data_IF_169338572700
#
_entry.id   IF_169338572700
#
_cell.length_a   1.000
_cell.length_b   1.000
_cell.length_c   1.000
_cell.angle_alpha   90.00
_cell.angle_beta   90.00
_cell.angle_gamma   90.00
#
_symmetry.space_group_name_H-M   'P 1'
#
loop_
_entity.id
_entity.type
_entity.pdbx_description
1 polymer ?
#
# COMPACT_ATOMS: atom_id res chain seq x y z
N UNK A 1 3.00 11.28 8.65
CA UNK A 1 4.34 11.57 8.61
C UNK A 1 4.81 11.24 7.57
N UNK A 2 5.08 12.31 6.62
CA UNK A 2 5.24 12.07 5.47
C UNK A 2 7.33 12.48 4.68
N UNK A 3 7.68 11.38 4.57
CA UNK A 3 9.81 11.48 4.04
C UNK A 3 9.59 11.98 3.09
N UNK A 4 8.79 12.09 2.02
CA UNK A 4 9.30 12.85 0.86
C UNK A 4 7.98 13.34 0.29
N UNK A 5 8.27 14.47 -0.39
CA UNK A 5 6.98 15.18 -0.92
C UNK A 5 7.59 15.74 -2.06
N UNK A 6 6.98 16.12 -3.63
CA UNK A 6 7.49 17.32 -4.20
C UNK A 6 6.57 16.99 -5.37
N UNK A 7 6.72 17.58 -6.74
CA UNK A 7 5.89 17.58 -7.84
C UNK A 7 6.32 16.49 -8.63
N UNK A 8 5.86 16.17 -9.62
CA UNK A 8 6.33 15.01 -10.78
C UNK A 8 7.39 15.60 -11.23
N UNK A 9 7.22 16.49 -11.74
CA UNK A 9 9.03 17.04 -12.16
C UNK A 9 10.23 17.43 -11.35
N UNK A 10 9.80 17.39 -9.78
CA UNK A 10 11.00 17.37 -9.04
C UNK A 10 11.21 15.97 -8.48
N UNK A 11 10.59 14.85 -8.81
CA UNK A 11 10.77 13.47 -8.29
C UNK A 11 11.53 13.33 -9.37
N UNK A 12 10.95 13.44 -10.83
CA UNK A 12 11.91 12.81 -11.72
C UNK A 12 12.82 13.34 -12.01
N UNK A 13 13.46 14.81 -11.62
CA UNK A 13 14.58 15.57 -11.71
C UNK A 13 15.53 14.57 -10.52
N UNK A 14 14.71 14.48 -9.17
CA UNK A 14 15.85 13.89 -8.19
C UNK A 14 16.29 12.56 -8.81
N UNK A 15 15.05 11.75 -9.05
CA UNK A 15 15.45 10.22 -9.97
C UNK A 15 16.68 9.92 -10.63
N UNK A 16 16.40 10.98 -11.84
CA UNK A 16 17.57 11.22 -12.96
C UNK A 16 19.03 11.28 -12.60
N UNK A 17 18.72 12.47 -11.34
CA UNK A 17 20.30 12.86 -10.64
C UNK A 17 20.62 11.91 -9.90
N UNK A 18 20.24 10.70 -9.51
CA UNK A 18 19.97 9.80 -8.54
C UNK A 18 20.48 9.97 -7.29
N UNK A 19 19.98 10.80 -7.12
CA UNK A 19 19.78 11.72 -5.88
C UNK A 19 18.53 11.31 -4.76
N UNK A 20 17.30 10.71 -5.47
CA UNK A 20 16.10 10.24 -4.37
C UNK A 20 16.42 9.41 -3.28
N UNK A 21 16.90 8.31 -3.61
CA UNK A 21 17.94 7.26 -1.89
C UNK A 21 17.96 8.37 -1.34
N UNK A 22 19.14 9.34 -1.51
CA UNK A 22 20.01 9.93 -0.39
C UNK A 22 19.16 10.82 0.17
N UNK A 23 18.40 11.32 -0.54
CA UNK A 23 17.21 12.57 -0.16
C UNK A 23 15.94 11.79 0.90
N UNK A 24 15.53 10.38 0.82
CA UNK A 24 14.80 10.01 1.19
C UNK A 24 15.94 9.26 2.60
N UNK A 25 16.72 8.47 2.93
CA UNK A 25 17.49 8.62 3.66
C UNK A 25 17.82 9.31 4.76
N UNK A 26 18.34 10.82 3.97
CA UNK A 26 18.71 11.92 4.66
C UNK A 26 17.71 12.67 5.71
N UNK A 27 16.48 12.13 5.11
CA UNK A 27 15.39 12.92 5.98
C UNK A 27 14.76 11.78 7.17
N UNK A 28 15.20 10.22 7.11
CA UNK A 28 15.19 9.26 7.71
C UNK A 28 15.87 9.34 8.64
N UNK A 29 17.34 9.97 8.94
CA UNK A 29 18.03 10.30 9.72
C UNK A 29 17.72 11.72 10.77
N UNK A 30 16.96 12.86 9.90
CA UNK A 30 16.75 14.04 10.40
C UNK A 30 15.23 13.65 11.88
N UNK A 31 14.81 12.66 11.65
CA UNK A 31 13.29 11.96 12.52
C UNK A 31 13.71 12.01 13.48
N UNK A 32 15.61 11.20 13.51
CA UNK A 32 15.94 10.19 14.55
C UNK A 32 15.86 8.97 13.91
N UNK A 33 15.14 8.43 12.75
CA UNK A 33 15.68 6.87 12.53
C UNK A 33 16.95 6.28 11.70
N UNK A 34 18.06 5.96 12.31
CA UNK A 34 19.16 5.50 11.82
C UNK A 34 19.30 4.14 10.74
N UNK A 35 18.80 4.68 9.49
CA UNK A 35 18.78 4.04 8.49
C UNK A 35 19.68 3.85 7.88
N UNK A 36 20.69 2.53 8.64
CA UNK A 36 22.27 2.57 7.96
C UNK A 36 21.80 1.20 7.08
N UNK A 37 20.50 1.13 6.56
CA UNK A 37 20.33 -0.09 5.86
C UNK A 37 20.89 0.14 4.62
N UNK A 38 21.87 -0.66 3.86
CA UNK A 38 22.55 -0.38 2.13
C UNK A 38 20.84 -0.89 1.26
N UNK A 39 20.06 -2.32 2.23
CA UNK A 39 19.26 -3.11 0.95
C UNK A 39 18.16 -1.78 0.80
N UNK A 40 17.89 -1.12 2.05
CA UNK A 40 16.59 0.03 1.76
C UNK A 40 16.92 1.04 0.83
N UNK A 41 18.28 1.50 0.96
CA UNK A 41 18.64 2.55 -0.28
C UNK A 41 18.55 1.93 -1.40
N UNK A 42 19.07 0.80 -1.71
CA UNK A 42 19.17 0.30 -3.04
C UNK A 42 17.31 0.05 -3.61
N UNK A 43 16.84 -0.28 -2.32
CA UNK A 43 15.12 -0.80 -2.78
C UNK A 43 14.41 0.18 -3.49
N UNK A 44 15.00 1.73 -2.66
CA UNK A 44 14.51 3.11 -3.28
C UNK A 44 14.76 3.74 -5.03
N UNK A 45 16.35 3.04 -4.98
CA UNK A 45 16.86 3.90 -6.05
C UNK A 45 16.04 2.64 -7.37
N UNK A 46 15.91 1.48 -6.80
CA UNK A 46 15.58 0.48 -8.00
C UNK A 46 13.79 0.63 -8.16
N UNK A 47 13.06 0.88 -6.79
CA UNK A 47 11.74 1.07 -7.33
C UNK A 47 11.44 2.19 -8.02
N UNK A 48 11.81 3.45 -7.54
CA UNK A 48 11.29 4.67 -7.74
C UNK A 48 11.93 4.95 -9.43
N UNK A 49 12.96 4.54 -9.81
CA UNK A 49 13.21 4.75 -10.95
C UNK A 49 11.93 4.16 -12.05
N UNK A 50 11.47 3.02 -11.39
CA UNK A 50 10.10 2.52 -12.17
C UNK A 50 9.49 3.22 -12.36
N UNK A 51 8.73 4.18 -10.87
CA UNK A 51 7.97 4.81 -10.64
C UNK A 51 8.10 6.18 -11.94
N UNK A 52 9.82 6.59 -11.83
CA UNK A 52 9.57 7.63 -12.91
C UNK A 52 9.27 7.15 -14.00
N UNK A 53 9.90 6.25 -14.93
CA UNK A 53 9.53 6.04 -15.93
C UNK A 53 7.86 5.80 -16.27
N UNK A 54 6.85 5.35 -15.43
CA UNK A 54 5.30 5.47 -15.60
C UNK A 54 4.97 6.79 -15.54
N UNK A 55 5.57 7.74 -14.78
CA UNK A 55 5.37 8.76 -14.73
C UNK A 55 5.93 10.08 -15.97
N UNK A 56 6.50 9.29 -16.81
CA UNK A 56 7.30 10.13 -17.43
C UNK A 56 6.06 10.53 -19.06
N UNK A 57 5.17 10.96 -18.55
CA UNK A 57 4.48 11.43 -19.86
C UNK A 57 3.52 12.72 -19.67
N UNK A 58 3.24 13.44 -20.49
CA UNK A 58 3.11 15.11 -20.64
C UNK A 58 1.34 15.17 -20.46
N UNK A 59 0.78 14.00 -20.49
CA UNK A 59 -0.85 13.94 -20.15
C UNK A 59 -1.05 14.26 -18.23
N UNK A 60 0.21 13.97 -17.77
CA UNK A 60 0.37 14.31 -16.26
C UNK A 60 0.80 15.27 -16.03
N UNK A 61 0.36 16.26 -15.84
CA UNK A 61 0.76 17.74 -15.65
C UNK A 61 1.88 17.45 -14.66
N UNK A 62 3.20 18.08 -14.83
CA UNK A 62 4.97 18.35 -14.08
C UNK A 62 4.47 18.77 -12.87
N UNK A 63 3.24 19.62 -12.49
CA UNK A 63 2.76 20.08 -10.93
C UNK A 63 2.14 19.08 -10.25
N UNK A 64 1.90 18.03 -10.57
CA UNK A 64 1.25 16.98 -10.15
C UNK A 64 1.84 16.45 -8.50
N UNK A 65 1.60 16.12 -7.42
CA UNK A 65 1.84 16.34 -6.13
C UNK A 65 2.62 14.32 -6.10
N UNK A 66 3.70 14.21 -5.41
CA UNK A 66 4.12 13.15 -5.44
C UNK A 66 4.43 12.87 -3.86
N UNK A 67 4.36 12.03 -2.96
CA UNK A 67 4.77 11.51 -1.75
C UNK A 67 4.87 9.96 -1.76
N UNK A 68 6.59 9.85 -0.87
CA UNK A 68 6.88 8.82 -0.60
C UNK A 68 7.33 8.39 0.38
N UNK A 69 7.00 6.95 1.03
CA UNK A 69 6.88 6.62 2.24
C UNK A 69 6.47 7.30 3.78
N UNK A 70 5.25 7.48 3.00
CA UNK A 70 4.12 8.29 3.71
C UNK A 70 3.66 7.06 5.01
N UNK A 71 4.31 7.51 6.34
CA UNK A 71 3.80 6.71 7.56
C UNK A 71 2.28 6.79 7.69
N UNK A 72 1.57 5.88 8.09
CA UNK A 72 0.10 5.96 8.03
C UNK A 72 0.17 6.44 9.97
N UNK A 73 -0.72 7.57 10.11
CA UNK A 73 -0.88 7.36 11.67
C UNK A 73 -1.32 6.75 12.22
N UNK A 74 -0.92 6.92 13.45
CA UNK A 74 -1.12 5.50 14.94
C UNK A 74 -0.41 3.96 14.34
N UNK A 75 0.45 3.87 13.25
CA UNK A 75 0.98 2.22 12.48
C UNK A 75 2.26 2.76 12.34
N UNK A 76 3.00 1.53 12.42
CA UNK A 76 4.47 1.38 11.73
C UNK A 76 4.16 1.47 10.47
N UNK A 77 3.32 1.56 9.73
CA UNK A 77 3.16 1.25 8.09
C UNK A 77 3.21 2.39 7.45
N UNK A 78 3.78 2.01 6.31
CA UNK A 78 4.24 3.37 5.47
C UNK A 78 3.78 2.90 3.99
N UNK A 79 2.95 3.70 3.33
CA UNK A 79 2.96 3.87 2.00
C UNK A 79 3.98 4.07 1.11
N UNK A 80 3.98 3.06 -0.26
CA UNK A 80 5.52 3.05 -0.72
C UNK A 80 5.53 4.37 -1.45
N UNK A 81 4.28 4.15 -2.38
CA UNK A 81 4.29 5.73 -3.20
C UNK A 81 2.51 6.27 -3.42
N UNK A 82 2.76 7.60 -3.43
CA UNK A 82 1.24 8.42 -3.36
C UNK A 82 1.51 9.15 -4.44
N UNK A 83 0.19 9.57 -5.44
CA UNK A 83 0.08 10.53 -6.23
C UNK A 83 -1.28 10.96 -5.79
N UNK A 84 -0.95 12.68 -5.97
CA UNK A 84 -2.50 13.35 -5.55
C UNK A 84 -2.32 14.90 -6.55
N UNK A 85 -3.82 14.88 -7.13
CA UNK A 85 -4.12 15.85 -7.71
C UNK A 85 -5.76 15.83 -8.15
N UNK A 86 -6.46 16.19 -9.43
CA UNK A 86 -7.13 16.62 -9.91
C UNK A 86 -7.77 15.88 -11.19
N UNK A 87 -8.77 15.49 -11.02
CA UNK A 87 -9.49 15.36 -12.92
C UNK A 87 -9.68 16.17 -13.65
N UNK A 88 -10.19 16.26 -15.04
CA UNK A 88 -10.74 17.07 -15.85
C UNK A 88 -11.97 18.11 -15.28
N UNK A 89 -12.65 17.45 -14.36
CA UNK A 89 -13.62 17.87 -13.88
C UNK A 89 -13.35 18.52 -12.34
N UNK A 90 -11.79 18.66 -11.96
CA UNK A 90 -11.72 18.98 -10.40
C UNK A 90 -11.96 18.47 -9.55
N UNK A 91 -12.18 17.14 -9.34
CA UNK A 91 -12.84 15.94 -8.69
C UNK A 91 -11.13 15.26 -7.90
N UNK A 92 -11.55 15.55 -6.56
CA UNK A 92 -9.79 15.35 -5.81
C UNK A 92 -9.63 13.86 -5.89
N UNK A 93 -8.62 13.22 -6.24
CA UNK A 93 -8.11 11.88 -6.58
C UNK A 93 -6.67 11.94 -5.47
N UNK A 94 -6.46 10.62 -5.02
CA UNK A 94 -5.59 10.25 -4.21
C UNK A 94 -4.73 8.28 -4.68
N UNK A 95 -4.19 8.59 -5.62
CA UNK A 95 -3.72 7.37 -5.89
C UNK A 95 -2.63 6.79 -4.75
N UNK A 96 -2.75 4.94 -4.29
CA UNK A 96 -1.57 4.68 -3.29
C UNK A 96 -1.50 3.59 -4.26
N UNK A 97 -0.16 3.51 -4.58
CA UNK A 97 0.69 2.28 -4.99
C UNK A 97 1.84 1.51 -3.77
N UNK A 98 1.22 0.27 -3.89
CA UNK A 98 2.42 -0.27 -2.95
C UNK A 98 3.36 -1.08 -4.54
N UNK A 99 4.48 -0.45 -4.08
CA UNK A 99 5.67 -1.16 -4.90
C UNK A 99 6.22 -2.71 -3.92
N UNK A 100 6.32 -3.40 -5.03
CA UNK A 100 7.29 -5.24 -4.65
C UNK A 100 8.05 -5.18 -6.02
N UNK A 101 9.60 -5.24 -5.32
CA UNK A 101 10.70 -5.99 -5.91
C UNK A 101 10.54 -7.21 -6.34
N UNK A 102 9.15 -8.31 -6.19
CA UNK A 102 9.25 -9.79 -5.92
C UNK A 102 9.50 -10.63 -7.75
N UNK A 103 9.85 -11.04 -7.90
CA UNK A 103 10.44 -12.06 -8.97
C UNK A 103 9.34 -12.74 -9.39
N UNK A 104 8.83 -13.36 -7.97
CA UNK A 104 7.50 -14.35 -8.50
C UNK A 104 6.83 -14.49 -6.89
N UNK A 105 5.78 -15.13 -7.03
CA UNK A 105 4.71 -15.28 -6.00
C UNK A 105 3.96 -16.82 -6.26
N UNK A 106 3.61 -17.35 -5.25
CA UNK A 106 2.92 -18.72 -5.57
C UNK A 106 1.11 -18.62 -4.92
N UNK A 107 0.30 -19.00 -5.50
CA UNK A 107 -0.91 -19.05 -4.73
C UNK A 107 -1.15 -19.70 -3.73
N UNK A 108 -1.66 -19.26 -2.63
CA UNK A 108 -2.33 -19.99 -1.65
C UNK A 108 -3.78 -20.65 -1.54
N UNK A 109 -4.01 -21.51 -0.54
CA UNK A 109 -5.67 -21.74 -0.19
C UNK A 109 -6.56 -20.80 1.02
N UNK A 110 -5.20 -20.32 1.41
CA UNK A 110 -5.76 -18.46 2.33
C UNK A 110 -6.23 -17.64 1.80
N UNK A 111 -7.52 -16.90 2.10
CA UNK A 111 -7.79 -15.63 1.46
C UNK A 111 -6.26 -14.25 1.81
N UNK A 112 -6.29 -13.96 0.48
CA UNK A 112 -5.87 -12.79 0.32
C UNK A 112 -3.52 -12.81 0.54
N UNK A 113 -3.68 -13.93 0.57
CA UNK A 113 -2.19 -14.90 0.88
C UNK A 113 -1.55 -15.19 -0.30
N UNK A 114 -0.67 -14.91 -0.20
CA UNK A 114 0.94 -15.21 -1.29
C UNK A 114 1.85 -15.83 -0.71
N UNK A 115 2.30 -17.21 -1.37
CA UNK A 115 3.87 -17.58 -0.69
C UNK A 115 4.74 -16.41 -1.69
N UNK A 116 6.09 -16.40 -1.08
CA UNK A 116 7.11 -15.47 -1.64
C UNK A 116 8.27 -15.73 -1.23
N UNK A 117 9.34 -15.51 -1.87
CA UNK A 117 10.88 -15.36 -1.20
C UNK A 117 10.71 -13.82 -1.01
N UNK A 118 11.15 -13.80 0.51
CA UNK A 118 11.37 -12.66 1.26
C UNK A 118 12.41 -12.41 2.31
N UNK A 119 13.41 -11.76 2.50
CA UNK A 119 14.50 -11.68 3.65
C UNK A 119 14.97 -13.06 3.99
N UNK A 120 15.35 -13.91 2.84
CA UNK A 120 16.09 -15.32 2.50
C UNK A 120 14.74 -16.26 2.84
N UNK A 121 13.83 -16.14 3.23
CA UNK A 121 12.96 -17.23 2.77
C UNK A 121 11.64 -17.31 2.27
N UNK A 122 10.77 -18.43 1.87
CA UNK A 122 9.55 -18.21 1.47
C UNK A 122 8.62 -17.98 2.85
N UNK A 123 7.89 -17.21 2.01
CA UNK A 123 6.99 -16.57 3.48
C UNK A 123 5.36 -16.50 2.83
N UNK A 124 4.79 -16.45 3.82
CA UNK A 124 3.43 -16.36 3.50
C UNK A 124 3.34 -14.55 3.44
N UNK A 125 2.88 -14.38 2.67
CA UNK A 125 2.57 -12.56 2.54
C UNK A 125 1.41 -12.32 2.05
N UNK A 126 0.60 -10.87 2.94
CA UNK A 126 -0.74 -10.48 2.15
C UNK A 126 -0.32 -10.24 0.58
N UNK A 127 -1.30 -10.45 -0.28
CA UNK A 127 -1.48 -9.89 -1.52
C UNK A 127 -1.00 -8.41 -1.49
N UNK A 128 -0.37 -8.41 -2.49
CA UNK A 128 0.26 -6.71 -2.69
C UNK A 128 -1.50 -5.57 -2.87
N UNK A 129 -1.90 -6.56 -3.86
CA UNK A 129 -3.70 -5.45 -3.68
C UNK A 129 -4.13 -5.41 -2.21
N UNK A 130 -4.19 -6.27 -1.69
CA UNK A 130 -4.93 -5.99 -0.17
C UNK A 130 -4.18 -5.41 0.53
N UNK A 131 -2.61 -5.21 0.72
CA UNK A 131 -1.66 -4.25 0.95
C UNK A 131 -2.47 -2.96 1.20
N UNK A 132 -2.07 -2.60 -0.15
CA UNK A 132 -2.70 -1.42 -0.84
C UNK A 132 -3.74 -1.06 -0.66
N UNK A 133 -5.21 -1.81 -0.55
CA UNK A 133 -6.74 -1.45 0.05
C UNK A 133 -6.68 -1.46 1.42
N UNK A 134 -5.79 -2.09 2.12
CA UNK A 134 -5.77 -2.03 3.24
C UNK A 134 -4.86 -0.84 3.80
N UNK A 135 -4.05 -0.34 3.18
CA UNK A 135 -3.94 0.96 3.60
C UNK A 135 -4.75 2.55 2.95
N UNK A 136 -5.43 2.16 2.22
CA UNK A 136 -6.33 2.87 1.67
C UNK A 136 -7.58 2.82 2.49
N UNK A 137 -7.87 2.39 3.16
CA UNK A 137 -9.27 2.24 3.91
C UNK A 137 -9.00 2.67 5.63
N UNK A 138 -7.50 2.54 5.79
CA UNK A 138 -6.94 2.74 7.21
C UNK A 138 -6.76 4.28 7.17
N UNK A 139 -6.38 4.83 6.05
CA UNK A 139 -6.06 6.65 5.86
C UNK A 139 -7.74 6.90 5.75
N UNK A 140 -8.53 6.52 5.20
CA UNK A 140 -9.87 6.90 4.62
C UNK A 140 -10.74 6.66 5.96
N UNK A 141 -10.46 5.85 7.33
CA UNK A 141 -10.96 5.73 8.40
C UNK A 141 -10.36 6.84 9.22
N UNK A 142 -9.20 7.18 9.52
CA UNK A 142 -8.19 7.70 10.24
C UNK A 142 -8.38 9.34 9.92
N UNK A 143 -8.78 9.43 8.57
CA UNK A 143 -8.66 10.96 8.43
C UNK A 143 -9.95 11.50 7.84
N UNK A 144 -10.78 12.67 8.75
CA UNK A 144 -12.18 12.99 8.88
C UNK A 144 -12.50 13.66 7.43
N UNK A 145 -11.26 14.53 6.57
CA UNK A 145 -11.47 14.84 5.14
C UNK A 145 -11.97 13.70 4.38
N UNK A 146 -11.16 12.40 4.52
CA UNK A 146 -12.12 11.55 3.33
C UNK A 146 -13.49 11.54 3.09
N UNK A 147 -14.44 11.53 4.28
CA UNK A 147 -15.98 11.65 4.45
C UNK A 147 -16.39 13.17 4.28
N UNK A 148 -15.80 14.05 5.21
CA UNK A 148 -16.48 15.20 4.64
C UNK A 148 -16.16 15.85 2.81
N UNK A 149 -14.65 15.55 2.35
CA UNK A 149 -14.46 16.38 1.30
C UNK A 149 -14.71 15.65 -0.37
N UNK A 150 -15.71 14.47 -0.15
CA UNK A 150 -15.52 13.70 -1.55
C UNK A 150 -13.95 13.23 -2.28
N UNK A 151 -12.99 12.99 -1.70
CA UNK A 151 -11.83 12.56 -2.20
C UNK A 151 -12.05 11.43 -1.88
N UNK A 152 -11.75 10.49 -3.82
CA UNK A 152 -11.59 9.59 -4.13
C UNK A 152 -9.91 8.93 -3.72
N UNK A 153 -10.56 7.44 -3.30
CA UNK A 153 -8.80 7.02 -3.57
C UNK A 153 -8.99 5.99 -3.92
N UNK A 154 -7.88 5.84 -4.41
CA UNK A 154 -7.48 4.66 -5.87
C UNK A 154 -6.07 3.87 -5.35
N UNK A 155 -6.29 2.79 -4.63
CA UNK A 155 -5.31 1.86 -4.50
C UNK A 155 -5.18 0.98 -5.87
N UNK A 156 -3.01 0.97 -5.49
CA UNK A 156 -2.92 -0.06 -6.65
C UNK A 156 -1.69 -0.93 -6.10
N UNK A 157 -1.47 -1.97 -7.09
CA UNK A 157 0.11 -2.72 -6.45
C UNK A 157 1.08 -2.25 -7.59
N UNK A 158 2.01 -2.06 -7.57
CA UNK A 158 3.13 -2.49 -8.93
C UNK A 158 4.29 -3.27 -8.67
N UNK A 159 4.50 -4.79 -8.91
CA UNK A 159 5.47 -5.83 -9.02
C UNK A 159 6.91 -5.62 -9.83
N UNK A 160 7.57 -4.28 -9.91
CA UNK A 160 8.08 -3.91 -11.28
C UNK A 160 9.24 -5.18 -11.39
N UNK A 161 9.62 -6.36 -10.87
CA UNK A 161 10.39 -6.86 -11.03
C UNK A 161 9.67 -8.42 -11.46
N UNK A 162 8.31 -8.52 -11.33
CA UNK A 162 7.76 -9.73 -11.11
C UNK A 162 7.55 -10.10 -12.84
N UNK A 163 7.86 -11.47 -13.05
CA UNK A 163 8.44 -12.68 -14.30
C UNK A 163 6.86 -12.70 -14.83
N UNK A 164 6.91 -12.09 -15.91
CA UNK A 164 5.01 -12.85 -17.08
C UNK A 164 4.73 -14.22 -16.58
N UNK A 165 5.54 -14.59 -16.65
CA UNK A 165 4.85 -16.68 -17.06
C UNK A 165 4.62 -17.04 -15.64
N UNK A 166 4.94 -15.82 -13.82
CA UNK A 166 3.85 -16.18 -12.90
C UNK A 166 2.65 -15.84 -12.87
N UNK A 167 2.01 -14.90 -13.68
CA UNK A 167 0.92 -13.48 -14.04
C UNK A 167 -0.24 -14.48 -13.24
N UNK A 168 -0.11 -15.74 -13.83
CA UNK A 168 -1.28 -16.88 -12.97
C UNK A 168 -1.84 -17.30 -11.64
N UNK A 169 -0.48 -17.20 -11.06
CA UNK A 169 -0.46 -17.41 -9.51
C UNK A 169 -0.55 -15.77 -8.71
N UNK A 170 -0.08 -14.76 -9.05
CA UNK A 170 -0.66 -13.08 -8.64
C UNK A 170 -1.87 -12.67 -8.90
N UNK A 171 -2.37 -12.57 -10.18
CA UNK A 171 -3.57 -11.74 -11.13
C UNK A 171 -4.71 -13.54 -11.48
N UNK A 172 -4.73 -14.47 -9.87
CA UNK A 172 -5.92 -15.22 -10.53
C UNK A 172 -6.97 -15.12 -9.81
N UNK A 173 -8.33 -15.32 -10.37
CA UNK A 173 -9.89 -15.92 -10.32
C UNK A 173 -9.61 -15.46 -8.90
N UNK A 174 -8.93 -16.52 -7.74
CA UNK A 174 -9.08 -16.79 -6.42
C UNK A 174 -8.89 -15.28 -5.59
N UNK A 175 -8.40 -14.04 -6.62
CA UNK A 175 -8.26 -12.69 -5.99
C UNK A 175 -8.47 -11.61 -6.51
N UNK A 176 -9.87 -12.40 -7.38
CA UNK A 176 -10.31 -11.57 -8.29
C UNK A 176 -11.24 -10.16 -7.13
N UNK A 177 -11.48 -10.41 -6.12
CA UNK A 177 -12.59 -9.07 -5.27
C UNK A 177 -11.64 -8.79 -4.58
N UNK A 178 -10.25 -8.39 -4.42
CA UNK A 178 -9.33 -7.82 -4.01
C UNK A 178 -8.91 -7.08 -5.04
N UNK A 179 -8.41 -7.45 -6.55
CA UNK A 179 -7.66 -7.46 -7.26
C UNK A 179 -8.60 -6.35 -8.34
N UNK A 180 -10.23 -6.62 -7.99
CA UNK A 180 -11.33 -5.17 -8.46
C UNK A 180 -10.79 -3.99 -7.66
N UNK A 181 -10.90 -3.99 -6.57
CA UNK A 181 -10.56 -2.97 -5.74
C UNK A 181 -9.36 -2.00 -6.19
N UNK A 182 -8.30 -3.19 -5.84
CA UNK A 182 -6.99 -2.67 -5.99
C UNK A 182 -6.07 -3.07 -6.91
N UNK A 183 -6.05 -2.95 -8.45
CA UNK A 183 -5.63 -3.55 -9.46
C UNK A 183 -3.65 -3.92 -8.93
N UNK A 184 -3.51 -4.93 -9.76
CA UNK A 184 -2.20 -5.42 -9.80
C UNK A 184 -1.35 -5.26 -11.40
N UNK A 185 -0.33 -4.55 -10.64
CA UNK A 185 0.23 -4.30 -12.26
C UNK A 185 1.79 -5.07 -12.03
N UNK A 186 2.10 -5.57 -13.16
CA UNK A 186 3.53 -6.51 -13.37
C UNK A 186 4.66 -5.52 -14.10
N UNK A 187 6.15 -6.21 -13.88
CA UNK A 187 7.10 -5.37 -15.03
C UNK A 187 7.11 -5.08 -16.05
N UNK A 188 5.85 -5.89 -16.94
CA UNK A 188 5.28 -5.75 -18.56
C UNK A 188 4.17 -4.31 -18.31
N UNK A 189 3.41 -4.20 -17.31
CA UNK A 189 2.13 -3.06 -17.32
C UNK A 189 2.47 -1.54 -17.24
N UNK A 190 3.60 -1.67 -17.18
CA UNK A 190 3.98 -0.13 -16.56
C UNK A 190 3.17 1.19 -18.11
N UNK A 191 2.65 0.77 -18.91
CA UNK A 191 1.75 1.64 -19.90
C UNK A 191 0.24 1.34 -19.30
N UNK A 192 0.09 0.56 -18.72
CA UNK A 192 -1.58 -0.03 -18.04
C UNK A 192 -1.53 0.83 -16.93
N UNK A 193 -0.32 1.03 -15.59
CA UNK A 193 -0.43 1.54 -14.74
C UNK A 193 -0.39 3.40 -14.62
N UNK A 194 0.31 3.61 -16.16
CA UNK A 194 0.18 4.66 -16.48
C UNK A 194 -1.60 5.64 -16.89
N UNK A 195 -1.89 4.63 -17.46
CA UNK A 195 -3.37 4.62 -18.04
C UNK A 195 -4.48 5.49 -16.75
N UNK A 196 -3.84 4.11 -16.05
CA UNK A 196 -4.88 4.41 -14.67
C UNK A 196 -4.22 5.21 -13.55
N UNK A 197 -3.13 5.92 -13.92
CA UNK A 197 -2.77 7.22 -13.26
C UNK A 197 -3.77 8.22 -13.40
N UNK A 198 -3.42 8.53 -15.23
CA UNK A 198 -3.96 9.49 -16.11
C UNK A 198 -5.17 9.74 -15.61
N UNK A 199 -6.34 8.24 -15.57
CA UNK A 199 -7.53 8.49 -15.78
C UNK A 199 -8.11 9.04 -14.27
N UNK A 200 -7.42 9.21 -13.25
CA UNK A 200 -7.72 9.40 -12.20
C UNK A 200 -7.35 11.27 -11.94
N UNK A 201 -5.82 11.45 -12.15
CA UNK A 201 -5.04 12.58 -11.93
C UNK A 201 -4.11 12.92 -13.25
N UNK A 202 -4.49 14.06 -13.30
CA UNK A 202 -4.23 14.93 -14.63
C UNK A 202 -3.54 16.35 -14.63
N UNK A 203 -4.27 17.32 -13.37
CA UNK A 203 -3.63 18.04 -13.08
C UNK A 203 -3.26 18.03 -11.57
N UNK A 204 -2.43 19.21 -10.81
CA UNK A 204 -2.10 19.31 -10.08
C UNK A 204 -3.41 19.88 -8.87
N UNK A 205 -3.63 19.25 -7.72
CA UNK A 205 -4.51 20.11 -6.66
C UNK A 205 -3.55 21.32 -5.33
N UNK A 206 -2.42 21.50 -6.11
CA UNK A 206 -1.61 22.24 -5.65
C UNK A 206 -0.94 22.39 -4.38
N UNK A 207 -1.28 20.86 -4.05
CA UNK A 207 -0.65 20.27 -2.55
C UNK A 207 -1.49 20.38 -1.21
N UNK A 208 -2.84 20.51 -2.23
CA UNK A 208 -4.26 20.87 -1.31
C UNK A 208 -4.54 18.77 -0.08
N UNK A 209 -3.93 18.34 -1.09
CA UNK A 209 -4.24 16.76 -0.45
C UNK A 209 -3.20 16.24 0.09
N UNK A 210 -2.14 16.54 0.19
CA UNK A 210 -1.01 15.82 0.67
C UNK A 210 -1.54 16.66 1.84
N UNK A 211 -1.15 17.71 2.10
CA UNK A 211 -1.65 18.63 2.97
C UNK A 211 -2.23 18.02 4.49
N UNK A 212 -3.60 17.88 3.48
CA UNK A 212 -4.59 17.08 4.51
C UNK A 212 -4.33 15.65 5.10
N UNK A 213 -3.87 14.95 4.38
CA UNK A 213 -3.60 13.44 4.53
C UNK A 213 -2.46 13.71 5.70
N UNK A 214 -1.77 14.26 5.49
CA UNK A 214 -0.44 14.59 6.94
C UNK A 214 -1.34 15.27 8.18
N UNK A 215 -1.78 16.38 7.76
CA UNK A 215 -2.42 17.45 8.95
C UNK A 215 -4.10 17.39 9.03
N UNK A 216 -4.66 16.49 8.47
CA UNK A 216 -6.06 16.12 8.95
C UNK A 216 -6.10 15.68 10.22
N UNK A 217 -7.37 16.19 10.44
CA UNK A 217 -8.12 15.75 11.83
C UNK A 217 -8.22 14.19 12.13
N UNK A 218 -7.44 13.26 12.88
CA UNK A 218 -7.51 12.70 13.61
C UNK A 218 -8.59 11.56 13.85
N UNK A 219 -9.53 11.27 13.56
CA UNK A 219 -10.77 10.39 14.35
C UNK A 219 -10.36 9.51 15.49
N UNK A 220 -10.92 9.82 16.61
CA UNK A 220 -10.80 8.89 17.65
C UNK A 220 -11.17 7.58 16.80
N UNK A 221 -10.40 6.14 18.13
CA UNK A 221 -10.14 4.48 17.45
C UNK A 221 -12.13 4.98 18.27
N UNK A 222 -12.66 3.96 16.76
CA UNK A 222 -14.56 3.58 17.70
C UNK A 222 -13.77 2.97 18.84
N UNK A 223 -14.77 2.75 19.79
CA UNK A 223 -14.31 2.23 21.28
C UNK A 223 -14.54 0.35 21.03
N UNK A 224 -13.48 -0.34 21.77
CA UNK A 224 -13.32 -1.37 21.25
C UNK A 224 -14.74 -2.17 21.85
N UNK A 225 -15.81 -1.50 22.31
CA UNK A 225 -16.54 -2.83 22.46
C UNK A 225 -17.85 -2.01 20.74
N UNK A 226 -18.36 -1.04 20.72
CA UNK A 226 -18.66 -0.78 19.70
C UNK A 226 -18.16 -1.00 18.40
N UNK A 227 -16.80 -1.51 17.93
CA UNK A 227 -16.24 -2.01 16.93
C UNK A 227 -16.51 -3.83 17.30
N UNK A 228 -16.54 -4.31 18.48
CA UNK A 228 -17.13 -5.55 18.46
C UNK A 228 -18.92 -5.96 18.30
N UNK A 229 -19.35 -4.91 18.57
CA UNK A 229 -20.94 -5.02 18.49
C UNK A 229 -21.08 -4.78 17.37
N UNK A 230 -20.18 -4.16 16.44
CA UNK A 230 -20.70 -3.88 14.82
C UNK A 230 -20.37 -5.29 14.11
N UNK A 231 -18.86 -5.45 14.44
CA UNK A 231 -18.46 -7.24 13.83
C UNK A 231 -19.44 -8.02 14.01
N UNK A 232 -19.66 -8.35 14.99
CA UNK A 232 -20.73 -9.25 15.44
C UNK A 232 -21.92 -9.05 14.42
N UNK A 233 -21.98 -7.83 13.58
CA UNK A 233 -23.39 -7.74 13.14
C UNK A 233 -22.75 -7.87 11.79
N UNK A 234 -21.48 -8.41 11.31
CA UNK A 234 -21.29 -8.87 10.04
C UNK A 234 -20.36 -7.44 9.15
N UNK A 235 -20.02 -6.44 9.91
CA UNK A 235 -19.42 -5.48 9.40
C UNK A 235 -18.74 -5.63 9.61
N UNK A 236 -17.28 -5.33 8.43
CA UNK A 236 -16.09 -5.25 8.50
C UNK A 236 -15.69 -3.70 8.99
N UNK A 237 -14.91 -3.82 10.72
CA UNK A 237 -14.48 -2.36 11.19
C UNK A 237 -13.18 -2.31 11.56
N UNK A 238 -12.54 -3.47 11.42
CA UNK A 238 -11.29 -3.69 11.37
C UNK A 238 -10.48 -3.91 10.11
N UNK A 239 -9.64 -3.36 9.52
CA UNK A 239 -9.39 -3.66 8.38
C UNK A 239 -7.74 -4.01 8.83
N UNK A 240 -7.45 -5.19 8.40
CA UNK A 240 -6.33 -6.09 9.07
C UNK A 240 -4.89 -5.59 8.14
N UNK A 241 -3.86 -5.11 8.97
CA UNK A 241 -2.84 -4.83 8.05
C UNK A 241 -1.60 -5.71 8.28
N UNK A 242 -0.79 -5.97 7.20
CA UNK A 242 0.02 -7.02 6.68
C UNK A 242 0.39 -8.14 7.83
N UNK A 243 0.83 -8.52 8.79
CA UNK A 243 0.94 -9.45 9.64
C UNK A 243 -0.34 -9.96 10.25
N UNK A 244 -1.20 -9.06 10.62
CA UNK A 244 -2.67 -9.17 11.73
C UNK A 244 -3.39 -9.81 10.42
N UNK A 245 -3.05 -9.82 8.85
CA UNK A 245 -3.94 -10.54 7.82
C UNK A 245 -3.64 -11.91 7.61
N UNK A 246 -2.17 -12.06 7.41
CA UNK A 246 -1.21 -13.43 8.00
C UNK A 246 -1.86 -14.16 8.96
N UNK A 247 -1.83 -13.68 10.27
CA UNK A 247 -2.30 -14.41 11.40
C UNK A 247 -3.71 -15.02 10.76
N UNK A 248 -4.55 -13.63 10.52
CA UNK A 248 -6.05 -13.77 10.75
C UNK A 248 -6.20 -15.58 9.66
N UNK A 249 -5.61 -14.68 8.53
CA UNK A 249 -5.93 -16.00 7.21
C UNK A 249 -5.38 -17.15 7.30
N UNK A 250 -4.14 -17.47 8.59
CA UNK A 250 -4.15 -18.41 8.88
C UNK A 250 -5.07 -19.02 9.80
N UNK A 251 -5.29 -18.72 11.21
CA UNK A 251 -5.80 -19.13 11.51
C UNK A 251 -7.33 -19.67 11.28
N UNK A 252 -8.06 -18.67 10.45
CA UNK A 252 -9.67 -19.13 9.83
C UNK A 252 -8.91 -20.14 8.99
N UNK A 253 -8.44 -20.58 8.21
CA UNK A 253 -7.87 -21.89 7.43
C UNK A 253 -7.69 -22.96 8.24
N UNK A 254 -7.12 -22.73 9.62
CA UNK A 254 -7.05 -23.84 10.71
C UNK A 254 -8.18 -24.26 11.42
N UNK A 255 -8.96 -23.28 11.45
CA UNK A 255 -10.46 -23.36 11.69
C UNK A 255 -11.42 -23.75 10.97
N UNK A 256 -11.17 -24.15 9.96
CA UNK A 256 -11.55 -24.57 9.07
C UNK A 256 -11.56 -26.27 9.03
N UNK A 257 -10.61 -26.22 8.83
CA UNK A 257 -9.67 -27.38 8.93
C UNK A 257 -10.23 -28.78 10.06
N UNK A 258 -10.12 -27.48 10.86
CA UNK A 258 -10.46 -28.37 12.64
C UNK A 258 -11.73 -28.82 12.36
N UNK A 259 -13.23 -27.98 11.67
CA UNK A 259 -14.00 -28.22 11.80
C UNK A 259 -14.48 -29.55 10.73
N UNK A 260 -13.85 -29.57 9.46
CA UNK A 260 -13.89 -30.47 8.33
C UNK A 260 -13.11 -31.79 8.96
N UNK A 261 -12.71 -31.66 9.73
CA UNK A 261 -11.96 -32.95 10.15
C UNK A 261 -11.91 -33.73 11.22
N UNK A 262 -12.72 -32.72 12.56
CA UNK A 262 -12.52 -32.74 13.72
C UNK A 262 -11.56 -33.21 14.11
N UNK A 263 -10.45 -32.21 14.39
CA UNK A 263 -9.33 -32.17 14.90
C UNK A 263 -9.47 -30.93 15.80
N UNK A 264 -8.19 -31.19 16.73
CA UNK A 264 -7.88 -30.07 17.60
C UNK A 264 -6.53 -29.37 17.56
N UNK A 265 -6.44 -27.58 17.18
CA UNK A 265 -5.52 -27.08 17.19
C UNK A 265 -5.22 -26.14 18.26
N UNK A 266 -3.88 -26.12 18.26
CA UNK A 266 -3.47 -24.50 19.43
C UNK A 266 -2.30 -24.26 18.60
N UNK A 267 -3.15 -22.49 18.71
CA UNK A 267 -2.07 -21.54 18.10
C UNK A 267 -1.82 -20.37 18.79
N UNK A 268 -0.17 -20.07 18.36
CA UNK A 268 0.48 -19.28 19.18
C UNK A 268 0.53 -18.41 18.80
N UNK A 269 0.34 -17.28 18.80
CA UNK A 269 0.61 -15.63 17.94
C UNK A 269 1.53 -14.95 18.96
N UNK A 270 2.46 -14.87 18.00
CA UNK A 270 3.67 -14.09 18.66
C UNK A 270 4.14 -12.91 18.15
N UNK A 271 4.27 -12.03 18.70
CA UNK A 271 4.62 -10.15 18.26
C UNK A 271 4.89 -9.53 19.45
N UNK A 272 5.62 -8.44 18.96
CA UNK A 272 5.90 -7.15 19.66
C UNK A 272 4.73 -6.58 20.24
N UNK A 273 5.62 -5.34 21.68
CA UNK A 273 4.15 -4.28 21.88
C UNK A 273 3.59 -3.27 21.22
N UNK A 274 2.36 -3.41 21.13
CA UNK A 274 1.41 -2.41 19.83
C UNK A 274 1.33 -2.72 18.66
N UNK A 275 1.46 -4.20 18.09
CA UNK A 275 1.18 -4.64 16.75
C UNK A 275 -0.07 -5.01 16.68
N UNK A 276 -1.38 -5.15 17.79
CA UNK A 276 -1.98 -5.51 17.38
C UNK A 276 -2.84 -6.51 17.46
N UNK A 277 -2.40 -7.40 18.64
CA UNK A 277 -2.76 -8.83 19.13
C UNK A 277 -4.05 -8.80 19.55
N UNK A 278 -4.00 -7.56 20.12
CA UNK A 278 -5.70 -8.08 21.47
C UNK A 278 -6.61 -7.67 20.20
#
# INVERSE_FOLDING_TARGET
MLIYANTKAGFSHDVINGVIADKIAGKFQEIGYNHANVNEFRSWDNSLTYMQMVLNDDSIADDVNIAIEYQIPQTSKRIDFLVTGVDENESKHVIIIELKQWEKAEKTTKEDLVLTYVGHNIRAMPHPSYQAYSYAKTIENFNEAFEKEEIALHPCAYLHNYREEYRHEIDNSFYRNIINIAPVFLKTDALRLREFIKRYVKKSDKGELLYKIENGRIRPSKMLQDALASMLRGNEVFVMLDEQKVAFSTIKEAVENAVKNREKYTIIIEGGPGTGKS
#
